data_IF_127442658090
#
_entry.id   IF_127442658090
#
_cell.length_a   1.000
_cell.length_b   1.000
_cell.length_c   1.000
_cell.angle_alpha   90.00
_cell.angle_beta   90.00
_cell.angle_gamma   90.00
#
_symmetry.space_group_name_H-M   'P 1'
#
loop_
_entity.id
_entity.type
_entity.pdbx_description
1 polymer ?
#
# COMPACT_ATOMS: atom_id res chain seq x y z
N UNK A 1 -15.28 -16.53 -24.42
CA UNK A 1 -15.94 -17.31 -23.73
C UNK A 1 -15.05 -17.93 -22.58
N UNK A 2 -15.50 -17.25 -21.51
CA UNK A 2 -14.95 -17.53 -20.44
C UNK A 2 -15.65 -18.79 -19.67
N UNK A 3 -14.83 -19.77 -19.20
CA UNK A 3 -15.70 -20.73 -17.95
C UNK A 3 -15.45 -20.14 -16.52
N UNK A 4 -16.51 -20.53 -15.87
CA UNK A 4 -16.53 -19.84 -14.59
C UNK A 4 -15.96 -21.12 -13.63
N UNK A 5 -14.91 -20.72 -12.97
CA UNK A 5 -13.73 -21.16 -11.96
C UNK A 5 -14.98 -21.45 -11.11
N UNK A 6 -14.53 -23.20 -10.92
CA UNK A 6 -15.32 -23.93 -9.93
C UNK A 6 -15.19 -23.71 -8.23
N UNK A 7 -16.25 -23.95 -7.90
CA UNK A 7 -16.19 -23.67 -6.18
C UNK A 7 -15.27 -24.17 -5.06
N UNK A 8 -15.04 -23.62 -4.42
CA UNK A 8 -14.28 -24.44 -3.12
C UNK A 8 -14.98 -25.75 -2.58
N UNK A 9 -14.70 -27.11 -2.75
CA UNK A 9 -14.99 -28.63 -1.93
C UNK A 9 -15.71 -27.68 0.03
N UNK A 10 -16.92 -28.19 0.17
CA UNK A 10 -16.96 -27.58 1.66
C UNK A 10 -16.32 -29.40 2.60
N UNK A 11 -15.62 -29.40 3.58
CA UNK A 11 -15.40 -30.51 3.97
C UNK A 11 -17.16 -31.07 4.71
N UNK A 12 -16.89 -32.25 4.66
CA UNK A 12 -18.10 -33.40 5.05
C UNK A 12 -18.64 -33.16 6.18
N UNK A 13 -20.16 -33.44 6.06
CA UNK A 13 -20.72 -33.70 7.40
C UNK A 13 -20.59 -34.87 7.85
N UNK A 14 -19.76 -34.88 8.83
CA UNK A 14 -19.65 -36.49 10.08
C UNK A 14 -20.84 -36.63 10.48
N UNK A 15 -21.88 -37.56 10.01
CA UNK A 15 -23.12 -37.98 10.76
C UNK A 15 -22.27 -38.85 12.39
N UNK A 16 -22.75 -37.99 13.29
CA UNK A 16 -22.51 -39.42 14.34
C UNK A 16 -23.93 -39.52 15.17
N UNK A 17 -24.65 -40.49 14.95
CA UNK A 17 -25.74 -41.33 15.29
C UNK A 17 -25.23 -41.65 16.93
N UNK A 18 -25.81 -40.63 18.04
CA UNK A 18 -26.09 -40.33 19.42
C UNK A 18 -26.77 -39.48 20.02
N UNK A 19 -28.06 -39.90 20.59
CA UNK A 19 -28.63 -38.86 20.98
C UNK A 19 -28.62 -38.41 22.82
N UNK A 20 -27.74 -37.29 22.55
CA UNK A 20 -27.80 -36.75 23.56
C UNK A 20 -27.98 -35.12 23.77
N UNK A 21 -28.91 -34.72 24.13
CA UNK A 21 -29.39 -33.41 24.42
C UNK A 21 -27.75 -32.83 25.04
N UNK A 22 -27.47 -31.80 24.20
CA UNK A 22 -26.30 -31.10 24.85
C UNK A 22 -26.96 -29.96 25.06
N UNK A 23 -27.10 -29.35 26.22
CA UNK A 23 -27.68 -27.92 27.16
C UNK A 23 -26.24 -27.31 26.26
N UNK A 24 -26.36 -26.37 25.85
CA UNK A 24 -25.43 -25.40 25.24
C UNK A 24 -25.05 -24.26 26.71
N UNK A 25 -24.83 -24.64 27.83
CA UNK A 25 -24.05 -23.46 28.47
C UNK A 25 -23.31 -22.90 27.65
N UNK A 26 -23.96 -21.48 27.09
CA UNK A 26 -23.26 -20.19 27.02
C UNK A 26 -22.67 -19.70 28.17
N UNK A 27 -21.90 -20.19 28.41
CA UNK A 27 -20.48 -19.29 29.20
C UNK A 27 -19.60 -18.77 28.35
N UNK A 28 -19.53 -17.59 27.31
CA UNK A 28 -18.56 -17.10 26.80
C UNK A 28 -18.14 -16.62 28.04
N UNK A 29 -17.36 -17.04 28.80
CA UNK A 29 -16.11 -16.36 29.71
C UNK A 29 -15.25 -15.75 28.36
N UNK A 30 -15.29 -14.02 28.41
CA UNK A 30 -13.97 -13.74 27.76
C UNK A 30 -13.02 -14.10 28.16
N UNK A 31 -12.12 -14.39 27.11
CA UNK A 31 -10.55 -15.49 27.50
C UNK A 31 -9.54 -13.86 27.65
N UNK A 32 -9.63 -13.28 28.96
CA UNK A 32 -8.78 -12.03 28.49
C UNK A 32 -7.50 -11.82 27.64
N UNK A 33 -7.92 -10.66 26.87
CA UNK A 33 -7.05 -10.32 25.86
C UNK A 33 -5.50 -10.94 26.09
N UNK A 34 -4.75 -11.99 25.90
CA UNK A 34 -3.02 -12.07 26.65
C UNK A 34 -2.45 -10.49 26.01
N UNK A 35 -2.27 -9.78 26.80
CA UNK A 35 -1.37 -8.98 26.41
C UNK A 35 -0.06 -9.00 26.42
N UNK A 36 0.62 -9.20 25.42
CA UNK A 36 1.85 -9.46 25.16
C UNK A 36 2.75 -9.03 26.21
N UNK A 37 3.81 -10.03 26.38
CA UNK A 37 4.92 -9.49 27.66
C UNK A 37 5.73 -8.65 26.68
N UNK A 38 6.38 -8.04 27.66
CA UNK A 38 8.04 -7.39 26.82
C UNK A 38 8.78 -8.66 26.57
N UNK A 39 8.81 -10.06 27.48
CA UNK A 39 9.95 -10.82 27.03
C UNK A 39 9.25 -11.97 25.84
N UNK A 40 7.87 -11.94 25.71
CA UNK A 40 7.46 -12.70 24.28
C UNK A 40 7.64 -11.26 23.38
N UNK A 41 7.10 -10.02 23.32
CA UNK A 41 7.88 -9.29 21.93
C UNK A 41 9.05 -9.60 21.60
N UNK A 42 9.64 -9.57 22.73
CA UNK A 42 11.61 -9.94 22.90
C UNK A 42 11.94 -10.77 21.75
N UNK A 43 11.54 -11.84 22.20
CA UNK A 43 11.74 -13.17 21.54
C UNK A 43 10.73 -13.31 20.59
N UNK A 44 10.30 -12.51 19.55
CA UNK A 44 9.76 -12.07 18.16
C UNK A 44 11.03 -12.06 17.26
N UNK A 45 11.89 -12.92 17.14
CA UNK A 45 12.76 -12.90 16.31
C UNK A 45 12.42 -14.03 15.08
N UNK A 46 13.34 -13.67 13.63
CA UNK A 46 13.31 -14.80 12.64
C UNK A 46 14.70 -14.16 12.24
N UNK A 47 15.25 -15.71 11.65
CA UNK A 47 16.33 -15.30 10.91
C UNK A 47 15.96 -15.59 9.67
N UNK A 48 16.97 -14.58 9.30
CA UNK A 48 17.01 -14.50 7.93
C UNK A 48 17.64 -15.50 6.55
N UNK A 49 17.28 -15.65 5.91
CA UNK A 49 17.93 -16.08 4.58
C UNK A 49 19.66 -16.01 4.27
N UNK A 50 20.16 -16.88 3.38
CA UNK A 50 21.56 -15.80 3.11
C UNK A 50 21.66 -15.64 1.64
N UNK A 51 20.51 -15.55 1.14
CA UNK A 51 20.14 -14.92 -0.17
C UNK A 51 20.87 -13.00 -0.28
N UNK A 52 22.21 -12.84 -0.99
CA UNK A 52 23.26 -11.85 -0.88
C UNK A 52 21.90 -11.13 -2.20
N UNK A 53 22.53 -9.92 -1.86
CA UNK A 53 22.35 -9.18 -3.30
C UNK A 53 23.43 -8.42 -3.32
N UNK A 54 24.18 -8.78 -4.97
CA UNK A 54 25.39 -8.73 -5.39
C UNK A 54 25.65 -7.43 -6.45
N UNK A 55 24.73 -7.63 -7.27
CA UNK A 55 24.68 -6.78 -8.70
C UNK A 55 23.15 -6.43 -8.31
N UNK A 56 23.08 -5.14 -8.73
CA UNK A 56 21.75 -4.54 -9.47
C UNK A 56 21.96 -3.81 -10.65
N UNK A 57 21.16 -3.69 -11.86
CA UNK A 57 21.27 -2.69 -12.52
C UNK A 57 21.73 -1.69 -12.79
N UNK A 58 22.31 -0.76 -12.99
CA UNK A 58 22.56 0.48 -13.05
C UNK A 58 21.70 1.65 -13.21
N UNK A 59 20.14 1.19 -13.64
CA UNK A 59 19.05 1.84 -13.98
C UNK A 59 18.46 1.56 -12.13
N UNK A 60 17.89 2.46 -11.52
CA UNK A 60 17.11 1.91 -10.26
C UNK A 60 15.79 1.85 -10.03
N UNK A 61 15.32 2.14 -11.56
CA UNK A 61 14.01 2.00 -11.96
C UNK A 61 13.98 0.52 -12.30
N UNK A 62 14.74 0.00 -13.18
CA UNK A 62 15.06 -1.63 -14.05
C UNK A 62 15.29 -2.26 -12.71
N UNK A 63 15.61 -2.18 -11.68
CA UNK A 63 16.13 -2.69 -10.15
C UNK A 63 14.41 -2.97 -9.95
N UNK A 64 13.99 -1.73 -8.65
CA UNK A 64 12.81 -1.71 -8.66
C UNK A 64 11.73 -2.52 -9.67
N UNK A 65 11.44 -2.69 -10.82
CA UNK A 65 10.38 -3.21 -11.75
C UNK A 65 10.64 -5.08 -11.13
N UNK A 66 11.98 -5.53 -11.69
CA UNK A 66 12.54 -6.75 -11.58
C UNK A 66 11.81 -7.15 -10.18
N UNK A 67 12.02 -6.30 -8.68
CA UNK A 67 11.95 -6.45 -7.41
C UNK A 67 10.56 -6.59 -7.32
N UNK A 68 9.72 -5.57 -7.75
CA UNK A 68 8.18 -5.38 -7.71
C UNK A 68 7.12 -7.04 -8.38
N UNK A 69 7.96 -7.10 -9.53
CA UNK A 69 7.41 -8.50 -10.20
C UNK A 69 7.67 -9.56 -9.55
N UNK A 70 8.84 -10.04 -9.25
CA UNK A 70 9.18 -10.95 -7.91
C UNK A 70 7.77 -11.01 -6.58
N UNK A 71 8.03 -9.92 -6.10
CA UNK A 71 7.08 -10.10 -5.15
C UNK A 71 5.47 -9.85 -5.92
N UNK A 72 4.64 -9.67 -6.63
CA UNK A 72 3.77 -9.83 -7.35
C UNK A 72 3.36 -10.99 -7.25
N UNK A 73 4.52 -11.93 -7.84
CA UNK A 73 4.49 -13.59 -8.20
C UNK A 73 4.16 -14.43 -6.75
N UNK A 74 4.87 -13.31 -5.98
CA UNK A 74 4.86 -14.40 -4.50
C UNK A 74 3.69 -14.80 -3.63
N UNK A 75 3.07 -15.39 -3.32
CA UNK A 75 1.71 -15.95 -2.83
C UNK A 75 1.44 -15.42 -1.19
N UNK A 76 2.49 -14.88 -0.84
CA UNK A 76 2.26 -14.04 0.37
C UNK A 76 2.53 -13.00 0.36
N UNK A 77 2.35 -12.32 -0.75
CA UNK A 77 2.18 -10.58 -0.73
C UNK A 77 1.06 -10.33 -1.34
N UNK A 78 -0.03 -10.09 -0.78
CA UNK A 78 -1.54 -9.82 -1.12
C UNK A 78 -1.32 -8.12 -2.25
N UNK A 79 -1.08 -7.37 -1.80
CA UNK A 79 -0.82 -6.16 -2.52
C UNK A 79 0.72 -5.79 -2.69
N UNK A 80 1.71 -6.60 -3.64
CA UNK A 80 2.96 -6.33 -3.97
C UNK A 80 3.19 -4.15 -4.36
N UNK A 81 2.30 -3.87 -4.74
CA UNK A 81 2.09 -2.30 -5.43
C UNK A 81 1.52 -1.32 -3.89
N UNK A 82 1.73 -1.86 -2.95
CA UNK A 82 1.20 -0.92 -1.46
C UNK A 82 2.34 -0.89 -0.49
N UNK A 83 2.14 0.59 -0.71
CA UNK A 83 3.68 1.21 0.28
C UNK A 83 2.99 2.18 0.91
N UNK A 84 3.94 2.31 1.60
CA UNK A 84 3.92 3.03 3.31
C UNK A 84 4.00 4.53 2.91
N UNK A 85 3.38 5.22 2.63
CA UNK A 85 4.05 7.09 2.37
C UNK A 85 3.90 7.76 3.69
N UNK A 86 4.95 8.52 4.07
CA UNK A 86 5.27 9.55 4.67
C UNK A 86 5.33 10.97 4.83
N UNK A 87 4.32 11.80 5.47
CA UNK A 87 4.70 13.67 4.93
C UNK A 87 5.03 13.65 6.37
N UNK A 88 5.13 15.17 5.78
CA UNK A 88 5.47 16.31 7.05
C UNK A 88 4.69 17.36 6.78
N UNK A 89 3.68 17.20 7.90
CA UNK A 89 2.25 18.29 8.10
C UNK A 89 2.97 19.37 8.72
N UNK A 90 2.33 20.66 8.57
CA UNK A 90 2.59 22.10 8.78
C UNK A 90 3.39 22.46 10.42
N UNK A 91 2.70 21.28 11.16
CA UNK A 91 3.29 21.64 13.09
C UNK A 91 4.42 20.58 12.75
N UNK A 92 5.43 19.69 12.03
CA UNK A 92 5.63 19.45 11.76
C UNK A 92 6.00 17.56 12.46
N UNK A 93 4.38 17.55 12.45
CA UNK A 93 3.82 15.98 12.45
C UNK A 93 4.25 15.19 11.39
N UNK A 94 5.00 14.45 11.65
CA UNK A 94 5.60 13.15 10.78
C UNK A 94 4.09 11.97 10.66
N UNK A 95 3.03 11.72 9.92
CA UNK A 95 2.24 10.79 9.38
C UNK A 95 1.93 10.01 8.68
N UNK A 96 2.36 8.68 8.50
CA UNK A 96 2.68 7.45 7.40
C UNK A 96 0.91 6.84 7.19
N UNK A 97 0.80 6.31 6.08
CA UNK A 97 -0.66 5.65 5.97
C UNK A 97 -0.01 4.84 4.66
N UNK A 98 -0.62 3.81 4.38
CA UNK A 98 -0.82 2.85 2.83
C UNK A 98 -1.43 3.67 1.94
N UNK A 99 -1.29 3.59 0.78
CA UNK A 99 -0.93 4.00 -0.44
C UNK A 99 -0.55 2.62 -1.99
N UNK A 100 -1.46 3.07 -2.92
CA UNK A 100 -0.95 2.27 -3.99
C UNK A 100 -0.59 2.57 -5.32
N UNK A 101 0.69 2.48 -5.13
CA UNK A 101 1.60 2.40 -6.90
C UNK A 101 0.79 2.06 -8.00
N UNK A 102 0.71 3.11 -8.46
CA UNK A 102 -0.19 3.06 -10.37
C UNK A 102 0.75 3.22 -11.40
N UNK A 103 2.01 3.52 -10.83
CA UNK A 103 2.44 3.85 -12.57
C UNK A 103 4.42 3.67 -11.82
N UNK A 104 5.17 3.55 -12.74
CA UNK A 104 6.40 4.04 -12.71
C UNK A 104 6.78 4.58 -14.09
N UNK A 105 6.87 5.65 -14.27
CA UNK A 105 7.14 6.69 -15.25
C UNK A 105 7.64 7.50 -15.61
N UNK A 106 7.78 8.39 -16.36
CA UNK A 106 8.32 10.06 -16.15
C UNK A 106 9.47 10.04 -15.31
N UNK A 107 10.79 8.96 -14.70
CA UNK A 107 11.50 9.04 -13.33
C UNK A 107 10.76 9.07 -12.57
N UNK A 108 9.62 8.41 -12.13
CA UNK A 108 9.14 8.55 -10.80
C UNK A 108 8.03 7.43 -10.37
N UNK A 109 7.85 7.64 -9.24
CA UNK A 109 6.68 6.96 -8.60
C UNK A 109 5.02 7.22 -8.46
N UNK A 110 4.34 6.82 -9.02
CA UNK A 110 2.28 7.67 -9.33
C UNK A 110 1.75 6.58 -8.47
N UNK A 111 0.84 8.24 -7.11
CA UNK A 111 -0.51 7.13 -6.85
C UNK A 111 -1.49 8.44 -6.68
N UNK A 112 -2.61 7.36 -6.65
CA UNK A 112 -3.73 8.85 -6.42
C UNK A 112 -4.48 8.88 -5.19
N UNK A 113 -4.67 9.99 -4.92
CA UNK A 113 -5.35 10.32 -3.96
C UNK A 113 -6.26 11.32 -4.01
N UNK A 114 -7.00 11.73 -3.06
CA UNK A 114 -8.05 12.77 -2.52
C UNK A 114 -7.14 14.53 -2.19
N UNK A 115 -7.18 15.05 -2.79
CA UNK A 115 -6.69 16.86 -2.75
C UNK A 115 -6.85 17.34 -1.46
N UNK A 116 -8.16 16.57 -0.81
CA UNK A 116 -8.50 17.84 0.28
C UNK A 116 -8.15 16.75 1.63
N UNK A 117 -7.45 15.73 1.42
CA UNK A 117 -6.86 14.73 2.70
C UNK A 117 -5.61 15.55 3.41
N UNK A 118 -5.75 14.88 4.61
CA UNK A 118 -4.90 15.48 5.55
C UNK A 118 -3.22 15.21 5.34
N UNK A 119 -2.87 14.03 4.20
CA UNK A 119 -1.57 13.78 3.13
C UNK A 119 -1.40 15.09 2.24
N UNK A 120 -2.49 15.33 1.59
CA UNK A 120 -2.47 16.30 0.36
C UNK A 120 -2.04 17.75 0.99
N UNK A 121 -2.98 18.06 1.89
CA UNK A 121 -2.36 18.93 3.09
C UNK A 121 -1.06 19.28 2.91
N UNK A 122 -0.43 17.78 3.92
CA UNK A 122 1.14 18.03 4.23
C UNK A 122 1.85 18.13 3.07
N UNK A 123 1.98 17.48 2.05
CA UNK A 123 2.29 17.53 0.76
C UNK A 123 2.49 18.75 0.08
N UNK A 124 1.20 20.16 0.28
CA UNK A 124 1.45 21.04 -0.12
C UNK A 124 2.29 22.14 0.93
N UNK A 125 2.34 21.59 1.97
CA UNK A 125 3.32 22.72 2.82
C UNK A 125 5.20 21.84 2.72
N UNK A 126 5.10 20.49 2.11
CA UNK A 126 6.45 20.19 2.29
C UNK A 126 6.17 19.15 0.60
N UNK A 127 6.85 19.15 0.50
CA UNK A 127 7.59 18.33 -1.04
C UNK A 127 8.18 17.37 -0.77
N UNK A 128 8.74 17.58 0.56
CA UNK A 128 9.81 15.86 0.68
C UNK A 128 9.01 14.60 1.04
N UNK A 129 8.84 13.75 0.77
CA UNK A 129 8.23 12.77 1.11
C UNK A 129 9.32 11.25 1.09
N UNK A 130 8.78 10.49 1.91
CA UNK A 130 9.47 9.18 1.90
C UNK A 130 7.99 7.71 1.69
N UNK A 131 8.44 6.85 0.89
CA UNK A 131 7.77 5.86 1.00
C UNK A 131 8.37 4.35 0.90
N UNK A 132 7.87 3.61 1.56
CA UNK A 132 8.45 2.01 1.89
C UNK A 132 7.64 1.26 1.53
N UNK A 133 8.13 0.12 0.27
CA UNK A 133 7.73 -1.19 0.16
C UNK A 133 8.50 -2.10 1.08
N UNK A 134 7.68 -2.62 2.14
CA UNK A 134 7.97 -3.54 3.08
C UNK A 134 7.14 -4.92 2.94
N UNK A 135 7.93 -5.85 1.60
CA UNK A 135 7.97 -6.93 1.14
C UNK A 135 8.57 -8.25 2.09
N UNK A 136 7.81 -7.86 3.30
CA UNK A 136 8.31 -8.97 4.48
C UNK A 136 8.71 -10.37 4.43
N UNK A 137 7.78 -11.31 3.14
CA UNK A 137 7.78 -12.46 3.22
C UNK A 137 8.74 -12.88 2.29
N UNK A 138 9.80 -11.79 1.50
CA UNK A 138 11.02 -12.12 0.72
C UNK A 138 12.27 -11.64 1.89
N UNK A 139 11.58 -11.21 2.58
CA UNK A 139 13.14 -10.39 3.78
C UNK A 139 13.37 -9.00 2.72
N UNK A 140 12.96 -8.54 2.53
CA UNK A 140 13.17 -7.36 1.45
C UNK A 140 12.36 -6.19 1.44
N UNK A 141 12.89 -5.26 1.83
CA UNK A 141 12.35 -3.26 1.67
C UNK A 141 12.96 -2.57 0.52
N UNK A 142 11.98 -2.29 -0.01
CA UNK A 142 12.74 -1.03 -1.45
C UNK A 142 12.06 0.30 -0.17
N UNK A 143 13.10 1.65 0.00
CA UNK A 143 12.74 2.67 0.82
C UNK A 143 13.40 3.78 -0.23
N UNK A 144 12.19 4.55 -0.65
CA UNK A 144 12.23 5.65 -1.44
C UNK A 144 12.03 6.84 -1.15
N UNK A 145 12.83 8.19 -1.56
CA UNK A 145 13.25 9.49 -0.70
C UNK A 145 12.99 10.25 -1.99
N UNK A 146 12.25 11.40 -1.99
CA UNK A 146 11.88 12.25 -3.30
C UNK A 146 11.13 13.72 -3.10
N UNK A 147 11.48 14.26 -4.17
CA UNK A 147 10.04 15.23 -4.10
C UNK A 147 8.97 14.89 -4.61
N UNK A 148 7.70 15.58 -4.25
CA UNK A 148 6.28 14.98 -4.75
C UNK A 148 5.59 16.26 -5.77
N UNK A 149 4.63 15.87 -6.64
CA UNK A 149 4.21 16.69 -7.21
C UNK A 149 2.86 16.42 -7.45
N UNK A 150 1.84 17.00 -7.95
CA UNK A 150 0.58 16.27 -8.48
C UNK A 150 1.00 16.21 -10.06
N UNK A 151 0.26 15.17 -10.60
CA UNK A 151 0.04 14.87 -12.37
C UNK A 151 -0.54 16.10 -12.73
N UNK A 152 -0.77 15.70 -14.54
CA UNK A 152 -1.41 16.79 -15.09
C UNK A 152 -3.12 16.08 -15.07
N UNK A 153 -3.68 16.80 -14.83
CA UNK A 153 -5.56 16.91 -15.17
C UNK A 153 -5.76 15.55 -16.16
N UNK A 154 -4.55 15.79 -17.19
CA UNK A 154 -5.23 14.60 -18.46
C UNK A 154 -4.66 13.53 -17.65
N UNK A 155 -3.37 13.33 -17.30
CA UNK A 155 -2.78 11.51 -16.70
C UNK A 155 -4.07 11.37 -15.58
N UNK A 156 -4.69 12.47 -14.29
CA UNK A 156 -5.60 11.90 -13.65
C UNK A 156 -7.01 11.39 -14.23
N UNK A 157 -7.81 12.07 -15.10
CA UNK A 157 -8.87 11.53 -15.75
C UNK A 157 -8.57 10.48 -16.58
N UNK A 158 -7.31 10.51 -17.33
CA UNK A 158 -7.07 8.90 -17.78
C UNK A 158 -7.41 7.91 -17.40
N UNK A 159 -6.35 7.97 -16.02
CA UNK A 159 -6.46 6.77 -14.75
C UNK A 159 -7.84 6.73 -14.40
N UNK A 160 -8.56 7.84 -13.84
CA UNK A 160 -9.87 7.86 -13.07
C UNK A 160 -11.12 6.86 -13.67
N UNK A 161 -11.23 7.35 -15.36
CA UNK A 161 -11.44 6.27 -16.24
C UNK A 161 -11.56 5.00 -16.15
N UNK A 162 -10.02 4.10 -15.54
CA UNK A 162 -10.03 2.88 -15.91
C UNK A 162 -10.78 2.37 -14.51
N UNK A 163 -10.72 2.98 -13.10
CA UNK A 163 -11.27 2.54 -12.24
C UNK A 163 -12.47 1.65 -12.28
N UNK A 164 -13.16 0.71 -11.79
CA UNK A 164 -14.39 0.68 -11.78
C UNK A 164 -15.44 1.29 -10.83
N UNK A 165 -16.62 1.30 -11.36
CA UNK A 165 -17.29 1.89 -10.95
C UNK A 165 -17.58 2.50 -9.62
N UNK A 166 -17.93 0.93 -8.40
CA UNK A 166 -18.20 1.82 -7.04
C UNK A 166 -16.81 2.41 -6.44
N UNK A 167 -15.35 2.18 -7.49
CA UNK A 167 -14.34 3.15 -6.88
C UNK A 167 -14.20 4.43 -6.86
N UNK A 168 -15.13 5.03 -8.19
CA UNK A 168 -14.85 6.22 -8.83
C UNK A 168 -16.12 6.79 -8.06
N UNK A 169 -17.50 6.11 -7.93
CA UNK A 169 -18.47 6.51 -7.05
C UNK A 169 -18.07 7.02 -5.33
N UNK A 170 -17.27 6.09 -4.69
CA UNK A 170 -16.34 6.51 -3.53
C UNK A 170 -15.67 7.50 -3.84
N UNK A 171 -15.04 7.80 -4.73
CA UNK A 171 -14.15 9.23 -4.72
C UNK A 171 -15.08 10.58 -5.03
N UNK A 172 -16.16 10.42 -4.88
CA UNK A 172 -16.95 11.03 -4.64
C UNK A 172 -18.02 11.39 -3.27
N UNK A 173 -18.21 10.18 -3.18
CA UNK A 173 -19.00 9.95 -1.22
C UNK A 173 -18.11 10.48 -0.40
N UNK A 174 -16.61 10.32 -0.51
CA UNK A 174 -16.12 10.81 0.74
C UNK A 174 -15.13 11.99 0.57
N UNK A 175 -15.61 12.71 2.14
CA UNK A 175 -14.67 13.67 1.79
C UNK A 175 -13.67 13.39 3.13
N UNK A 176 -12.66 12.80 2.58
CA UNK A 176 -11.58 11.96 2.84
C UNK A 176 -10.62 12.26 3.70
N UNK A 177 -10.39 12.10 4.92
CA UNK A 177 -9.84 12.27 6.31
C UNK A 177 -10.52 13.63 7.15
N UNK A 178 -11.56 13.82 6.79
CA UNK A 178 -12.73 14.81 7.55
C UNK A 178 -13.48 14.36 8.76
N UNK A 179 -13.80 14.46 10.00
CA UNK A 179 -14.76 13.89 10.70
C UNK A 179 -15.96 13.01 9.73
N UNK A 180 -16.62 12.09 10.48
CA UNK A 180 -17.68 11.53 10.01
C UNK A 180 -18.24 11.24 11.49
N UNK A 181 -19.62 11.85 11.10
CA UNK A 181 -20.70 11.21 12.50
C UNK A 181 -21.12 9.74 12.46
N UNK A 182 -21.06 9.09 10.98
CA UNK A 182 -21.97 7.38 11.21
C UNK A 182 -21.50 7.25 9.97
N UNK A 183 -21.31 5.77 9.96
CA UNK A 183 -21.82 5.03 8.50
C UNK A 183 -22.96 5.03 7.63
N UNK A 184 -23.74 5.34 8.41
CA UNK A 184 -25.05 5.40 7.57
C UNK A 184 -24.80 6.49 6.88
N UNK A 185 -24.51 8.22 7.46
CA UNK A 185 -23.89 9.10 6.36
C UNK A 185 -23.30 8.51 5.34
N UNK A 186 -21.66 8.28 5.26
CA UNK A 186 -21.14 7.65 4.19
C UNK A 186 -21.88 6.64 3.17
N UNK A 187 -22.56 5.94 3.72
CA UNK A 187 -23.29 5.20 3.15
C UNK A 187 -24.47 5.96 2.11
N UNK A 188 -25.49 6.71 3.05
CA UNK A 188 -26.48 7.67 2.28
C UNK A 188 -25.98 8.61 0.99
N UNK A 189 -24.28 9.03 1.49
CA UNK A 189 -23.57 9.91 0.27
C UNK A 189 -22.91 9.01 -0.83
N UNK A 190 -22.71 7.61 -0.43
CA UNK A 190 -22.31 6.60 -1.83
C UNK A 190 -24.06 6.56 -2.30
N UNK A 191 -24.71 6.53 -1.66
CA UNK A 191 -26.07 5.90 -2.34
C UNK A 191 -26.36 7.46 -3.83
N UNK A 192 -26.81 8.15 -3.07
CA UNK A 192 -26.80 9.30 -3.68
C UNK A 192 -26.03 10.22 -4.92
N UNK A 193 -24.53 9.48 -4.91
CA UNK A 193 -23.77 9.60 -6.02
C UNK A 193 -23.64 8.65 -6.70
N UNK A 194 -24.34 7.41 -6.48
CA UNK A 194 -24.79 6.21 -7.56
C UNK A 194 -26.09 6.66 -8.34
N UNK A 195 -27.03 7.22 -7.59
CA UNK A 195 -28.41 7.42 -8.54
C UNK A 195 -27.83 8.41 -9.07
N UNK A 196 -26.76 9.37 -9.21
CA UNK A 196 -26.49 10.80 -9.87
C UNK A 196 -25.69 9.89 -11.16
N UNK A 197 -25.27 8.87 -10.88
CA UNK A 197 -24.22 8.35 -12.08
C UNK A 197 -24.42 6.43 -12.01
N UNK A 198 -25.50 6.12 -12.17
CA UNK A 198 -25.80 4.64 -12.44
C UNK A 198 -24.70 3.92 -13.29
N UNK A 199 -24.45 3.11 -12.69
CA UNK A 199 -23.30 1.61 -13.43
C UNK A 199 -23.48 1.48 -15.12
N UNK A 200 -22.37 1.84 -15.21
CA UNK A 200 -22.86 1.56 -17.14
C UNK A 200 -22.73 3.29 -17.38
N UNK A 201 -22.89 4.50 -17.01
CA UNK A 201 -22.41 5.98 -17.28
C UNK A 201 -21.40 6.09 -16.89
N UNK A 202 -21.04 7.47 -17.65
CA UNK A 202 -19.17 7.96 -17.42
C UNK A 202 -19.40 8.51 -16.23
N UNK A 203 -18.76 8.47 -15.75
CA UNK A 203 -18.38 9.01 -14.01
C UNK A 203 -17.67 9.94 -14.18
N UNK A 204 -17.81 11.27 -14.25
CA UNK A 204 -16.44 12.17 -14.48
C UNK A 204 -15.43 12.26 -12.89
N UNK A 205 -14.47 12.11 -13.02
CA UNK A 205 -13.51 13.05 -12.00
C UNK A 205 -13.93 14.32 -11.20
N UNK A 206 -13.65 13.86 -10.18
CA UNK A 206 -13.89 15.04 -8.77
C UNK A 206 -12.90 15.90 -8.89
N UNK A 207 -13.21 17.04 -8.99
CA UNK A 207 -11.79 18.19 -9.12
C UNK A 207 -11.03 17.96 -7.88
N UNK A 208 -11.46 17.69 -7.03
CA UNK A 208 -10.10 17.08 -5.36
C UNK A 208 -9.96 15.93 -5.61
N UNK A 209 -9.67 14.94 -6.64
CA UNK A 209 -8.68 13.97 -6.71
C UNK A 209 -7.94 13.65 -8.26
N UNK A 210 -6.94 13.55 -7.67
CA UNK A 210 -5.86 13.14 -9.12
C UNK A 210 -4.48 12.19 -8.59
N UNK A 211 -4.24 12.57 -9.36
CA UNK A 211 -2.45 11.60 -9.28
C UNK A 211 -1.25 12.58 -8.10
N UNK A 212 -0.28 11.88 -7.60
CA UNK A 212 1.15 12.67 -7.51
C UNK A 212 1.95 11.54 -7.62
N UNK A 213 3.59 12.06 -8.21
CA UNK A 213 4.14 11.60 -8.61
C UNK A 213 5.29 12.31 -8.34
N UNK A 214 6.02 11.14 -7.48
CA UNK A 214 7.24 11.13 -6.53
C UNK A 214 8.77 10.91 -7.43
N UNK A 215 9.30 12.20 -7.41
CA UNK A 215 10.60 12.16 -8.40
C UNK A 215 11.55 11.86 -7.20
N UNK A 216 12.05 10.62 -7.59
CA UNK A 216 13.23 9.87 -6.23
C UNK A 216 14.64 10.82 -5.94
N UNK A 217 14.86 11.07 -5.19
CA UNK A 217 16.67 11.45 -4.80
C UNK A 217 17.31 10.56 -4.36
N UNK A 218 16.71 9.57 -3.90
CA UNK A 218 17.34 8.40 -3.24
C UNK A 218 16.52 6.89 -3.22
N UNK A 219 16.76 5.83 -3.91
CA UNK A 219 16.48 4.46 -3.91
C UNK A 219 17.34 3.47 -3.10
N UNK A 220 16.59 3.07 -2.01
CA UNK A 220 17.26 2.39 -1.35
C UNK A 220 17.19 0.73 -1.19
N UNK A 221 17.70 -0.01 -1.66
CA UNK A 221 17.54 -1.79 -1.62
C UNK A 221 17.91 -2.32 -0.64
N UNK A 222 17.46 -3.09 0.38
CA UNK A 222 18.04 -3.93 1.28
C UNK A 222 16.87 -5.48 1.46
N UNK A 223 18.31 -6.06 1.91
CA UNK A 223 17.81 -7.91 1.94
C UNK A 223 18.45 -8.04 3.20
N UNK A 224 17.30 -8.88 3.73
CA UNK A 224 17.55 -9.39 4.64
C UNK A 224 18.86 -10.57 5.11
N UNK A 225 19.67 -10.61 5.91
CA UNK A 225 20.57 -11.74 5.78
C UNK A 225 21.06 -12.32 6.98
N UNK A 226 21.19 -13.28 7.20
CA UNK A 226 21.68 -14.47 8.34
C UNK A 226 22.79 -12.91 9.07
N UNK A 227 22.36 -13.18 10.26
CA UNK A 227 23.56 -12.53 10.98
C UNK A 227 23.32 -10.93 11.46
N UNK A 228 22.30 -10.82 10.89
CA UNK A 228 21.77 -9.17 10.59
C UNK A 228 23.14 -8.48 9.85
N UNK A 229 24.15 -9.22 8.90
CA UNK A 229 25.05 -8.69 8.04
C UNK A 229 23.92 -8.27 6.89
N UNK A 230 23.09 -7.46 6.79
CA UNK A 230 21.94 -7.03 5.94
C UNK A 230 22.62 -6.62 4.74
N UNK A 231 22.17 -6.69 3.17
CA UNK A 231 22.65 -5.89 2.06
C UNK A 231 22.01 -4.56 2.18
N UNK A 232 22.64 -3.52 1.98
CA UNK A 232 21.71 -2.42 1.75
C UNK A 232 22.53 -1.83 0.45
N UNK A 233 22.36 -1.40 -0.88
CA UNK A 233 22.36 -1.20 -1.90
C UNK A 233 21.11 0.60 -2.05
N UNK A 234 22.16 1.29 -2.15
CA UNK A 234 21.56 2.97 -2.55
C UNK A 234 22.10 3.73 -3.57
N UNK A 235 20.87 3.65 -4.25
CA UNK A 235 21.11 4.92 -5.58
C UNK A 235 20.61 5.94 -4.83
N UNK A 236 21.70 7.26 -4.82
CA UNK A 236 21.11 8.61 -4.70
C UNK A 236 22.31 9.70 -5.80
N UNK A 237 20.73 10.93 -5.69
CA UNK A 237 21.35 11.47 -6.74
C UNK A 237 20.90 13.52 -5.98
N UNK A 238 21.96 14.35 -5.96
CA UNK A 238 21.72 15.62 -6.04
C UNK A 238 20.86 16.46 -6.02
N UNK A 239 20.05 16.32 -7.43
CA UNK A 239 18.35 17.09 -7.76
C UNK A 239 17.95 15.96 -8.34
N UNK A 240 16.77 16.08 -9.11
CA UNK A 240 15.78 15.18 -9.76
C UNK A 240 16.74 14.94 -11.16
N UNK A 241 17.59 15.87 -11.77
CA UNK A 241 17.91 15.68 -13.15
C UNK A 241 19.68 15.19 -13.24
N UNK A 242 20.03 14.57 -11.97
CA UNK A 242 21.07 14.11 -12.13
C UNK A 242 21.27 12.95 -12.11
N UNK A 243 22.30 12.34 -12.55
CA UNK A 243 22.24 11.05 -12.67
C UNK A 243 22.92 10.29 -11.01
N UNK A 244 21.99 9.00 -11.32
CA UNK A 244 22.31 8.15 -9.72
C UNK A 244 23.64 7.89 -9.65
N UNK A 245 23.96 7.96 -8.37
CA UNK A 245 25.09 6.79 -7.58
C UNK A 245 25.39 5.88 -6.90
N UNK A 246 25.08 4.48 -7.51
CA UNK A 246 25.21 3.66 -6.41
C UNK A 246 25.91 3.38 -5.62
N UNK A 247 25.73 3.31 -4.33
CA UNK A 247 26.19 2.98 -2.94
C UNK A 247 25.73 2.01 -2.52
N UNK A 248 27.48 1.03 -1.97
CA UNK A 248 27.04 0.05 -1.09
C UNK A 248 26.79 0.51 0.91
N UNK A 249 25.86 0.04 1.22
CA UNK A 249 26.17 0.48 3.01
C UNK A 249 25.80 -0.28 3.64
N UNK A 250 27.15 -0.23 5.43
CA UNK A 250 26.71 -1.10 6.24
C UNK A 250 25.22 -1.27 6.27
N UNK A 251 25.19 -2.29 7.41
CA UNK A 251 23.81 -2.60 7.47
C UNK A 251 23.06 -2.09 9.16
#
# INVERSE_FOLDING_TARGET
ILHPKAGCPRPPLIQDDAGAKVTLDTDMSEEPNQSLTRDAIRAMRRSYGDVGMENLPADPFASFSIWLAEAASNEFIVEANAMVLSTLGADEEITTRTVLLKDISEGGFTFFSNYQSRKAHAIEMHDRVSVLFPWYAMERQVSIAGVISKISDSESEEYFATRPWSSQIGAWASAQSQPLESRAELESRFAGASEKWPEGTVVPRPPHWGGYRITPLSIEFWQGRYSRLHDRLRYERQTTDSEFVLTRYYP
#
